data_IF_615439588351
#
_entry.id   IF_615439588351
#
_cell.length_a   1.000
_cell.length_b   1.000
_cell.length_c   1.000
_cell.angle_alpha   90.00
_cell.angle_beta   90.00
_cell.angle_gamma   90.00
#
_symmetry.space_group_name_H-M   'P 1'
#
loop_
_entity.id
_entity.type
_entity.pdbx_description
1 polymer ?
#
# COMPACT_ATOMS: atom_id res chain seq x y z
N UNK A 1 63.02 59.51 0.92
CA UNK A 1 62.54 59.63 -0.39
C UNK A 1 62.36 57.47 0.27
N UNK A 2 61.34 56.99 0.32
CA UNK A 2 60.75 55.85 0.42
C UNK A 2 60.48 54.73 -0.83
N UNK A 3 61.12 54.27 -1.47
CA UNK A 3 61.08 53.52 -2.42
C UNK A 3 60.39 52.53 -2.23
N UNK A 4 59.13 52.44 -2.93
CA UNK A 4 57.91 51.62 -2.77
C UNK A 4 58.62 50.35 -3.83
N UNK A 5 59.08 49.01 -3.78
CA UNK A 5 58.70 47.88 -4.28
C UNK A 5 58.13 47.05 -4.69
N UNK A 6 57.23 47.08 -5.59
CA UNK A 6 56.39 46.71 -5.89
C UNK A 6 56.68 44.96 -6.33
N UNK A 7 56.66 43.97 -5.64
CA UNK A 7 56.20 42.59 -6.00
C UNK A 7 55.34 42.28 -6.88
N UNK A 8 55.29 42.05 -8.23
CA UNK A 8 54.41 41.49 -9.02
C UNK A 8 54.87 39.76 -8.66
N UNK A 9 54.20 39.29 -8.11
CA UNK A 9 54.33 37.74 -8.86
C UNK A 9 53.33 37.32 -9.38
N UNK A 10 53.39 37.18 -10.58
CA UNK A 10 52.77 36.93 -12.33
C UNK A 10 53.12 35.49 -11.55
N UNK A 11 52.10 34.62 -11.30
CA UNK A 11 51.82 32.95 -11.83
C UNK A 11 52.03 32.37 -13.29
N UNK A 12 52.97 31.78 -13.58
CA UNK A 12 53.20 31.68 -15.03
C UNK A 12 51.91 30.90 -14.98
N UNK A 13 52.02 30.50 -16.73
CA UNK A 13 50.13 30.34 -17.35
C UNK A 13 50.20 29.09 -16.91
N UNK A 14 51.01 28.14 -16.83
CA UNK A 14 51.25 26.90 -16.95
C UNK A 14 50.99 26.21 -15.49
N UNK A 15 51.21 27.47 -14.11
CA UNK A 15 50.45 27.08 -13.17
C UNK A 15 49.39 27.57 -12.70
N UNK A 16 48.43 28.26 -13.37
CA UNK A 16 47.07 28.56 -14.00
C UNK A 16 46.23 27.31 -14.39
N UNK A 17 47.15 26.97 -15.58
CA UNK A 17 46.20 25.94 -16.30
C UNK A 17 46.22 24.40 -15.21
N UNK A 18 47.14 24.40 -14.36
CA UNK A 18 47.26 23.66 -13.32
C UNK A 18 46.00 23.11 -12.45
N UNK A 19 46.07 24.84 -11.81
CA UNK A 19 45.10 25.30 -10.74
C UNK A 19 43.47 25.11 -11.18
N UNK A 20 43.38 25.51 -12.49
CA UNK A 20 41.81 24.92 -13.69
C UNK A 20 41.56 23.31 -13.82
N UNK A 21 42.78 22.66 -13.73
CA UNK A 21 42.55 21.48 -14.13
C UNK A 21 42.39 20.53 -12.46
N UNK A 22 43.23 20.99 -11.22
CA UNK A 22 42.54 20.78 -10.63
C UNK A 22 41.13 20.99 -9.85
N UNK A 23 40.89 22.17 -10.10
CA UNK A 23 39.65 22.95 -9.48
C UNK A 23 38.04 21.98 -10.33
N UNK A 24 38.56 21.99 -11.77
CA UNK A 24 37.51 20.92 -12.24
C UNK A 24 37.73 19.20 -12.04
N UNK A 25 39.07 18.42 -11.25
CA UNK A 25 38.98 17.20 -10.41
C UNK A 25 37.96 17.85 -9.45
N UNK A 26 38.74 18.63 -8.71
CA UNK A 26 37.62 18.55 -7.63
C UNK A 26 36.10 18.72 -7.59
N UNK A 27 35.61 19.39 -8.66
CA UNK A 27 34.21 19.73 -8.72
C UNK A 27 33.71 18.33 -9.26
N UNK A 28 34.37 17.73 -10.82
CA UNK A 28 33.51 16.48 -11.05
C UNK A 28 33.84 15.20 -9.66
N UNK A 29 35.09 15.47 -8.98
CA UNK A 29 34.87 14.53 -7.90
C UNK A 29 33.59 14.16 -6.83
N UNK A 30 33.51 15.76 -6.54
CA UNK A 30 31.66 16.72 -5.63
C UNK A 30 30.75 16.00 -6.46
N UNK A 31 30.64 16.39 -7.97
CA UNK A 31 29.89 15.97 -8.42
C UNK A 31 29.40 14.44 -8.61
N UNK A 32 30.00 13.34 -8.11
CA UNK A 32 30.30 11.90 -8.33
C UNK A 32 29.85 11.52 -6.67
N UNK A 33 30.45 12.56 -5.89
CA UNK A 33 29.98 12.56 -4.21
C UNK A 33 28.34 12.40 -4.08
N UNK A 34 28.03 12.96 -4.79
CA UNK A 34 26.46 13.77 -4.44
C UNK A 34 25.60 13.00 -5.21
N UNK A 35 26.28 11.75 -6.45
CA UNK A 35 25.01 10.52 -7.00
C UNK A 35 24.66 9.56 -5.75
N UNK A 36 25.56 9.89 -4.67
CA UNK A 36 25.28 8.50 -3.29
C UNK A 36 24.27 9.22 -2.68
N UNK A 37 23.28 9.04 -1.89
CA UNK A 37 21.88 9.19 -1.20
C UNK A 37 21.37 10.30 -0.90
N UNK A 38 20.52 10.47 -2.40
CA UNK A 38 19.26 11.31 -1.57
C UNK A 38 18.67 10.60 -0.97
N UNK A 39 18.41 10.27 0.32
CA UNK A 39 17.93 9.26 1.19
C UNK A 39 16.57 10.36 1.19
N UNK A 40 15.96 9.75 0.59
CA UNK A 40 14.25 10.89 0.61
C UNK A 40 13.81 11.28 1.97
N UNK A 41 13.95 12.05 2.25
CA UNK A 41 13.14 12.84 3.68
C UNK A 41 11.92 12.87 3.95
N UNK A 42 11.05 11.74 2.42
CA UNK A 42 9.77 11.77 2.49
C UNK A 42 9.12 11.20 3.45
N UNK A 43 8.33 11.49 4.20
CA UNK A 43 6.91 10.25 5.28
C UNK A 43 6.18 10.37 4.69
N UNK A 44 6.09 9.54 5.06
CA UNK A 44 5.18 8.01 4.10
C UNK A 44 3.92 7.54 5.22
N UNK A 45 2.75 7.57 5.06
CA UNK A 45 1.98 6.96 6.00
C UNK A 45 1.18 5.52 5.30
N UNK A 46 0.32 4.83 6.21
CA UNK A 46 -0.06 4.17 5.63
C UNK A 46 -2.06 3.89 6.06
N UNK A 47 -2.86 4.12 5.78
CA UNK A 47 -4.04 4.31 6.31
C UNK A 47 -4.74 2.04 6.30
N UNK A 48 -5.19 1.71 7.19
CA UNK A 48 -5.83 0.13 6.90
C UNK A 48 -7.01 0.28 7.81
N UNK A 49 -8.38 -0.49 7.69
CA UNK A 49 -9.32 -1.00 8.48
C UNK A 49 -9.06 -2.72 8.45
N UNK A 50 -9.49 -2.94 9.56
CA UNK A 50 -9.56 -4.53 9.66
C UNK A 50 -10.63 -4.85 10.44
N UNK A 51 -10.87 -5.90 10.29
CA UNK A 51 -11.90 -6.95 11.45
C UNK A 51 -11.66 -8.01 11.09
N UNK A 52 -11.33 -8.27 12.47
CA UNK A 52 -11.20 -9.44 13.25
C UNK A 52 -9.86 -10.24 12.01
N UNK A 53 -8.77 -9.17 11.88
CA UNK A 53 -7.31 -9.44 11.14
C UNK A 53 -6.18 -9.73 12.25
N UNK A 54 -6.38 -10.20 13.43
CA UNK A 54 -5.19 -10.35 14.56
C UNK A 54 -4.18 -11.08 13.77
N UNK A 55 -4.98 -12.46 13.36
CA UNK A 55 -3.85 -13.27 12.78
C UNK A 55 -2.76 -12.94 11.92
N UNK A 56 -3.36 -11.84 10.95
CA UNK A 56 -2.07 -11.46 10.12
C UNK A 56 -1.60 -9.95 10.51
N UNK A 57 -1.94 -9.13 11.47
CA UNK A 57 -1.67 -7.55 11.46
C UNK A 57 -0.40 -7.68 12.05
N UNK A 58 0.32 -8.73 12.45
CA UNK A 58 1.85 -8.29 12.88
C UNK A 58 2.58 -8.61 11.45
N UNK A 59 2.22 -10.00 10.74
CA UNK A 59 3.01 -9.80 9.62
C UNK A 59 2.90 -8.72 8.74
N UNK A 60 1.70 -8.15 8.25
CA UNK A 60 1.29 -7.20 7.78
C UNK A 60 1.43 -5.84 8.26
N UNK A 61 2.17 -5.28 9.36
CA UNK A 61 2.94 -4.35 9.90
C UNK A 61 4.42 -4.79 10.06
N UNK A 62 4.81 -6.09 9.98
CA UNK A 62 6.45 -6.02 9.60
C UNK A 62 6.45 -5.78 8.41
N UNK A 63 5.91 -6.15 7.06
CA UNK A 63 6.28 -6.01 5.94
C UNK A 63 6.28 -4.54 5.77
N UNK A 64 5.15 -3.61 6.06
CA UNK A 64 5.08 -2.18 5.90
C UNK A 64 6.49 -1.48 6.45
N UNK A 65 6.70 -2.12 7.70
CA UNK A 65 7.92 -1.34 8.25
C UNK A 65 9.24 -1.61 7.51
N UNK A 66 9.73 -3.07 6.90
CA UNK A 66 10.36 -3.02 6.09
C UNK A 66 10.78 -2.49 4.82
N UNK A 67 9.40 -1.85 4.13
CA UNK A 67 9.40 -1.53 2.84
C UNK A 67 9.62 0.02 2.82
N UNK A 68 9.83 0.62 4.32
CA UNK A 68 9.80 1.77 4.48
C UNK A 68 8.95 2.78 4.74
N UNK A 69 7.70 2.41 5.01
CA UNK A 69 6.54 3.30 5.59
C UNK A 69 7.21 3.94 7.03
N UNK A 70 6.73 4.99 7.04
CA UNK A 70 6.86 6.04 8.38
C UNK A 70 6.06 5.35 9.48
N UNK A 71 4.51 5.05 9.23
CA UNK A 71 3.37 4.83 10.03
C UNK A 71 2.07 3.94 9.81
N UNK A 72 1.86 3.23 10.60
CA UNK A 72 0.10 2.96 9.63
C UNK A 72 -0.75 3.34 11.15
N UNK A 73 -1.53 3.93 10.51
CA UNK A 73 -2.85 4.35 11.12
C UNK A 73 -3.81 3.05 10.86
N UNK A 74 -4.35 2.32 11.47
CA UNK A 74 -5.30 0.75 11.84
C UNK A 74 -6.09 1.26 12.34
N UNK A 75 -7.45 1.33 11.69
CA UNK A 75 -9.04 1.67 12.04
C UNK A 75 -9.54 -0.12 12.78
N UNK A 76 -9.84 -0.17 13.63
CA UNK A 76 -10.08 -0.96 14.59
C UNK A 76 -11.83 -1.48 14.37
N UNK A 77 -12.38 -1.99 13.32
CA UNK A 77 -13.40 -1.99 12.74
C UNK A 77 -14.09 -3.43 13.54
N UNK A 78 -13.59 -4.08 14.14
CA UNK A 78 -14.22 -5.11 15.37
C UNK A 78 -15.37 -4.76 16.01
N UNK A 79 -16.04 -5.75 15.97
CA UNK A 79 -17.64 -5.83 17.10
C UNK A 79 -16.30 -5.37 19.04
N UNK A 80 -17.62 -5.14 19.35
CA UNK A 80 -17.10 -4.41 20.60
C UNK A 80 -16.64 -5.91 21.60
N UNK A 81 -16.63 -6.29 21.58
CA UNK A 81 -16.72 -8.01 22.76
C UNK A 81 -15.42 -8.36 21.83
N UNK A 82 -14.98 -8.47 20.42
CA UNK A 82 -14.36 -9.06 19.47
C UNK A 82 -13.05 -9.13 19.79
N UNK A 83 -12.12 -9.78 19.15
CA UNK A 83 -10.58 -9.57 19.63
C UNK A 83 -9.91 -8.07 19.06
N UNK A 84 -8.82 -7.79 19.62
CA UNK A 84 -8.38 -6.07 19.57
C UNK A 84 -7.14 -6.17 19.15
N UNK A 85 -6.33 -5.45 17.84
CA UNK A 85 -5.20 -4.77 17.31
C UNK A 85 -4.30 -4.89 18.61
N UNK A 86 -4.67 -4.20 19.57
CA UNK A 86 -3.19 -3.68 20.29
C UNK A 86 -3.02 -5.20 21.33
N UNK A 87 -3.74 -6.24 21.21
CA UNK A 87 -3.17 -7.00 21.59
C UNK A 87 -2.00 -8.06 21.29
N UNK A 88 -1.84 -7.34 19.82
CA UNK A 88 -1.05 -8.53 18.78
C UNK A 88 0.05 -7.35 18.42
N UNK A 89 0.01 -6.23 18.10
CA UNK A 89 0.35 -5.28 17.92
C UNK A 89 1.50 -4.38 18.93
N UNK A 90 1.72 -4.54 20.41
CA UNK A 90 1.91 -4.00 21.47
C UNK A 90 3.08 -2.88 21.15
N UNK A 91 4.25 -3.98 20.81
CA UNK A 91 5.36 -3.48 20.36
C UNK A 91 5.48 -1.62 19.28
N UNK A 92 4.91 -2.44 18.30
CA UNK A 92 4.48 -1.20 17.30
C UNK A 92 3.81 -0.42 17.55
N UNK A 93 3.23 0.07 18.73
CA UNK A 93 2.47 0.98 18.99
C UNK A 93 2.99 1.87 20.10
N UNK A 94 3.91 0.58 21.08
CA UNK A 94 4.81 1.16 22.12
C UNK A 94 6.24 2.41 21.48
N UNK A 95 6.67 1.60 20.00
CA UNK A 95 7.82 2.39 19.33
C UNK A 95 7.03 3.56 18.72
N UNK A 96 5.74 3.85 18.65
CA UNK A 96 5.12 4.43 17.82
C UNK A 96 5.38 4.82 16.23
N UNK A 97 5.11 3.24 15.86
CA UNK A 97 5.07 3.25 14.26
C UNK A 97 3.40 2.81 13.99
N UNK A 98 2.61 2.36 15.32
CA UNK A 98 1.09 2.19 14.96
C UNK A 98 0.15 2.82 15.90
N UNK A 99 -0.60 3.46 15.15
CA UNK A 99 -1.76 3.93 16.05
C UNK A 99 -2.98 3.35 15.79
N UNK A 100 -3.62 3.06 16.88
CA UNK A 100 -5.06 2.03 16.91
C UNK A 100 -6.00 3.31 16.64
N UNK A 101 -7.00 3.49 15.82
CA UNK A 101 -7.95 3.94 16.19
C UNK A 101 -9.31 3.29 16.42
N UNK A 102 -9.96 3.40 17.09
CA UNK A 102 -11.17 2.84 17.66
C UNK A 102 -12.77 2.94 17.02
N UNK A 103 -12.88 2.17 16.20
CA UNK A 103 -13.76 2.03 14.43
C UNK A 103 -15.02 0.60 15.43
N UNK A 104 -14.90 -0.09 16.40
CA UNK A 104 -15.53 -1.02 16.73
C UNK A 104 -17.14 -1.00 17.32
N UNK A 105 -17.54 -1.87 16.28
CA UNK A 105 -19.09 -1.31 16.38
C UNK A 105 -19.66 -0.29 15.24
N UNK A 106 -18.71 0.06 14.60
CA UNK A 106 -18.81 1.47 13.61
C UNK A 106 -19.22 0.66 12.07
N UNK A 107 -20.77 1.24 11.96
CA UNK A 107 -21.09 0.48 10.59
C UNK A 107 -20.81 1.44 9.42
N UNK A 108 -20.13 2.59 9.73
CA UNK A 108 -19.96 3.27 8.43
C UNK A 108 -21.56 4.45 8.16
N UNK A 109 -20.87 5.52 7.12
CA UNK A 109 -22.05 6.21 6.61
C UNK A 109 -22.60 5.08 5.86
N UNK A 110 -23.73 4.74 5.60
CA UNK A 110 -24.44 4.06 4.41
C UNK A 110 -24.09 2.58 4.31
N UNK A 111 -23.51 2.06 5.49
CA UNK A 111 -23.22 0.99 5.60
C UNK A 111 -21.41 0.35 5.04
N UNK A 112 -20.52 2.02 4.82
CA UNK A 112 -19.32 1.25 3.89
C UNK A 112 -18.57 2.02 5.67
N UNK A 113 -17.76 1.22 6.21
CA UNK A 113 -17.14 2.21 7.44
C UNK A 113 -15.53 2.23 6.89
N UNK A 114 -15.23 1.71 5.95
CA UNK A 114 -14.08 1.78 4.74
C UNK A 114 -13.64 3.31 4.44
N UNK A 115 -14.93 3.35 3.84
CA UNK A 115 -14.86 5.31 2.97
C UNK A 115 -14.56 5.84 4.51
N UNK A 116 -15.40 6.07 4.92
CA UNK A 116 -15.55 6.84 6.42
C UNK A 116 -13.96 6.90 7.11
N UNK A 117 -13.33 5.50 7.29
CA UNK A 117 -11.81 5.36 7.81
C UNK A 117 -10.88 5.62 7.02
N UNK A 118 -10.76 5.90 5.51
CA UNK A 118 -9.83 6.40 4.60
C UNK A 118 -10.09 8.07 4.20
N UNK A 119 -10.83 8.38 4.57
CA UNK A 119 -11.25 9.84 4.64
C UNK A 119 -11.12 10.26 6.04
N UNK A 120 -11.05 9.95 6.86
CA UNK A 120 -10.61 10.05 8.09
C UNK A 120 -9.48 10.03 8.55
N UNK A 121 -8.82 9.15 8.01
CA UNK A 121 -7.27 8.88 7.81
C UNK A 121 -6.33 10.20 7.57
N UNK A 122 -6.55 10.27 6.09
CA UNK A 122 -5.97 11.47 5.18
C UNK A 122 -6.68 12.75 5.89
N UNK A 123 -7.69 13.08 6.46
CA UNK A 123 -8.39 14.23 6.67
C UNK A 123 -7.48 14.90 8.24
N UNK A 124 -6.97 13.65 9.15
CA UNK A 124 -6.00 13.91 10.05
C UNK A 124 -4.70 14.08 10.06
N UNK A 125 -3.89 13.21 8.61
CA UNK A 125 -2.47 13.05 8.57
C UNK A 125 -2.00 13.55 7.20
N UNK A 126 -3.24 14.09 6.29
CA UNK A 126 -2.22 14.92 4.91
C UNK A 126 -1.66 16.00 4.90
N UNK A 127 -1.36 16.64 6.57
CA UNK A 127 -0.27 18.15 6.73
C UNK A 127 1.07 17.23 7.19
N UNK A 128 0.71 16.12 7.60
CA UNK A 128 2.04 15.50 8.17
C UNK A 128 2.99 14.06 7.18
N UNK A 129 2.29 13.72 6.24
CA UNK A 129 3.02 12.85 5.53
C UNK A 129 2.85 13.52 3.85
N UNK A 130 4.18 13.43 3.19
CA UNK A 130 3.75 13.55 1.87
C UNK A 130 3.34 12.52 1.18
N UNK A 131 3.02 11.50 1.72
CA UNK A 131 2.21 10.22 0.50
C UNK A 131 1.15 9.69 2.22
N UNK A 132 -0.12 9.17 1.34
CA UNK A 132 -0.31 8.24 2.38
C UNK A 132 -0.71 7.47 1.54
N UNK A 133 -1.15 6.05 1.50
CA UNK A 133 -1.71 4.45 1.22
C UNK A 133 -2.66 4.25 1.54
N UNK A 134 -3.76 3.32 1.09
CA UNK A 134 -5.02 2.88 1.29
C UNK A 134 -5.30 1.72 1.04
N UNK A 135 -4.58 0.79 1.79
CA UNK A 135 -4.20 -1.07 1.50
C UNK A 135 -5.17 -1.40 2.33
N UNK A 136 -5.17 -2.45 2.14
CA UNK A 136 -6.16 -3.79 3.15
C UNK A 136 -5.21 -4.78 3.82
N UNK A 137 -5.84 -5.23 4.83
CA UNK A 137 -4.49 -6.20 5.41
C UNK A 137 -4.25 -7.46 4.48
N UNK A 138 -4.97 -7.67 3.70
CA UNK A 138 -4.71 -8.97 2.63
C UNK A 138 -4.16 -8.44 1.44
N UNK A 139 -3.74 -7.02 0.90
CA UNK A 139 -2.94 -6.39 0.18
C UNK A 139 -1.58 -6.19 1.19
N UNK A 140 -0.42 -6.85 -0.06
CA UNK A 140 1.08 -6.69 0.17
C UNK A 140 1.93 -5.75 -1.50
N UNK A 141 2.39 -4.79 -0.87
CA UNK A 141 3.02 -3.74 -1.76
C UNK A 141 4.11 -4.55 -2.05
N UNK A 142 4.16 -5.04 -3.56
CA UNK A 142 5.47 -5.48 -4.49
C UNK A 142 6.06 -4.04 -5.29
N UNK A 143 7.79 -3.39 -5.30
CA UNK A 143 7.92 -2.51 -5.84
C UNK A 143 9.12 -2.81 -6.90
N UNK A 144 8.97 -3.86 -7.59
CA UNK A 144 9.62 -4.26 -8.28
C UNK A 144 11.31 -4.06 -8.57
N UNK A 145 11.83 -3.23 -8.93
CA UNK A 145 13.30 -3.28 -8.51
C UNK A 145 13.57 -1.90 -7.51
N UNK A 146 12.80 -1.16 -6.87
CA UNK A 146 13.37 -0.52 -5.96
C UNK A 146 13.24 -0.83 -4.77
N UNK A 147 14.05 -0.73 -3.78
CA UNK A 147 14.68 -1.03 -2.51
C UNK A 147 13.68 -0.67 -1.19
N UNK A 148 12.61 0.29 -1.60
CA UNK A 148 12.14 1.09 -0.80
C UNK A 148 10.40 1.59 -1.24
N UNK A 149 9.44 1.84 -0.26
CA UNK A 149 8.51 3.05 -0.72
C UNK A 149 8.87 4.24 -1.13
N UNK A 150 10.08 4.74 -0.19
CA UNK A 150 10.81 5.96 -0.60
C UNK A 150 11.19 6.48 -2.04
N UNK A 151 12.14 5.06 -2.14
CA UNK A 151 13.20 5.52 -3.29
C UNK A 151 11.87 5.50 -4.76
N UNK A 152 11.07 5.09 -4.34
CA UNK A 152 9.80 4.27 -5.17
C UNK A 152 8.96 5.94 -5.46
N UNK A 153 8.83 6.48 -4.44
CA UNK A 153 7.93 8.03 -4.66
C UNK A 153 8.59 8.85 -4.43
N UNK A 154 9.68 8.91 -4.62
CA UNK A 154 10.86 9.67 -5.06
C UNK A 154 11.45 10.20 -6.60
N UNK A 155 10.96 9.55 -7.67
CA UNK A 155 11.05 8.97 -8.96
C UNK A 155 10.53 10.41 -9.84
N UNK A 156 11.10 11.21 -10.46
CA UNK A 156 10.70 12.64 -10.95
C UNK A 156 9.53 12.29 -11.94
N UNK A 157 9.20 11.13 -12.11
CA UNK A 157 7.89 10.83 -13.03
C UNK A 157 6.47 10.94 -12.23
N UNK A 158 6.54 11.03 -10.62
CA UNK A 158 5.23 11.12 -9.84
C UNK A 158 5.45 12.78 -8.98
N UNK A 159 6.20 13.14 -9.74
CA UNK A 159 5.85 15.06 -9.35
C UNK A 159 4.96 15.34 -9.69
N UNK A 160 4.10 15.00 -11.11
CA UNK A 160 3.06 15.95 -11.49
C UNK A 160 1.73 14.84 -10.74
N UNK A 161 2.12 14.11 -10.14
CA UNK A 161 0.62 12.89 -9.70
C UNK A 161 0.45 13.09 -8.21
N UNK A 162 -0.74 13.51 -8.10
CA UNK A 162 -1.64 13.59 -6.95
C UNK A 162 -2.25 12.04 -6.40
N UNK A 163 -2.27 11.04 -7.07
CA UNK A 163 -2.66 10.16 -6.76
C UNK A 163 -1.93 8.94 -7.73
N UNK A 164 -1.27 7.67 -7.31
CA UNK A 164 -0.68 6.71 -7.78
C UNK A 164 -1.34 5.52 -7.84
N UNK A 165 -1.84 5.04 -8.70
CA UNK A 165 -2.74 4.19 -8.91
C UNK A 165 -2.26 3.20 -8.88
N UNK A 166 -2.31 1.89 -7.91
CA UNK A 166 -1.55 0.61 -8.14
C UNK A 166 -2.91 -0.72 -8.51
N UNK A 167 -2.32 -1.18 -9.16
CA UNK A 167 -3.34 -2.35 -9.92
C UNK A 167 -2.52 -3.54 -9.01
N UNK A 168 -3.88 -4.29 -8.30
CA UNK A 168 -3.99 -5.65 -8.26
C UNK A 168 -3.08 -6.89 -8.75
N UNK A 169 -2.24 -7.66 -8.56
CA UNK A 169 -2.45 -9.07 -8.85
C UNK A 169 -3.03 -10.11 -7.57
N UNK A 170 -4.30 -11.04 -8.29
CA UNK A 170 -4.48 -11.68 -7.27
C UNK A 170 -3.71 -13.14 -7.05
N UNK A 171 -3.43 -13.44 -6.09
CA UNK A 171 -2.87 -14.83 -5.95
C UNK A 171 -3.99 -15.76 -5.36
N UNK A 172 -3.92 -17.23 -5.41
CA UNK A 172 -4.88 -18.59 -5.67
C UNK A 172 -4.06 -19.32 -4.21
N UNK A 173 -5.09 -20.00 -3.98
CA UNK A 173 -4.80 -20.66 -2.69
C UNK A 173 -4.11 -21.80 -2.85
N UNK A 174 -3.43 -22.04 -3.46
CA UNK A 174 -2.13 -22.98 -3.77
C UNK A 174 -3.06 -24.44 -3.40
N UNK A 175 -4.11 -24.82 -3.45
CA UNK A 175 -5.04 -25.80 -3.22
C UNK A 175 -4.92 -25.93 -2.10
N UNK A 176 -4.71 -24.71 -0.76
CA UNK A 176 -4.29 -25.11 0.70
C UNK A 176 -6.01 -25.23 1.04
N UNK A 177 -6.78 -26.38 2.02
CA UNK A 177 -7.59 -26.32 2.35
C UNK A 177 -7.63 -25.61 4.13
N UNK A 178 -6.66 -25.83 4.59
CA UNK A 178 -6.60 -25.54 6.18
C UNK A 178 -5.60 -24.07 6.13
N UNK A 179 -5.63 -23.39 7.25
CA UNK A 179 -4.61 -22.06 7.73
C UNK A 179 -3.59 -23.43 8.53
N UNK A 180 -2.20 -22.83 8.17
CA UNK A 180 -1.52 -22.99 8.50
C UNK A 180 -0.18 -21.42 8.75
N UNK A 181 0.66 -22.02 10.14
CA UNK A 181 1.59 -20.68 10.56
C UNK A 181 2.55 -19.75 9.53
N UNK A 182 2.60 -20.55 8.62
CA UNK A 182 3.52 -20.05 7.71
C UNK A 182 3.33 -18.90 7.15
N UNK A 183 3.99 -17.55 6.99
CA UNK A 183 3.03 -16.09 6.23
C UNK A 183 2.62 -16.49 5.27
N UNK A 184 1.80 -15.01 4.74
CA UNK A 184 1.07 -15.35 3.84
C UNK A 184 1.73 -15.46 2.18
N UNK A 185 3.03 -14.85 2.17
CA UNK A 185 3.76 -14.80 0.66
C UNK A 185 4.17 -16.42 0.60
N UNK A 186 4.42 -16.87 1.92
CA UNK A 186 5.05 -18.49 1.96
C UNK A 186 4.48 -19.20 1.29
N UNK A 187 2.40 -19.41 1.58
CA UNK A 187 1.26 -20.13 1.42
C UNK A 187 0.99 -20.06 0.17
N UNK A 188 1.10 -18.31 -0.85
CA UNK A 188 0.52 -18.07 -1.74
C UNK A 188 1.37 -17.55 -2.59
N UNK A 189 1.93 -18.68 -3.42
CA UNK A 189 3.44 -18.48 -4.54
C UNK A 189 2.62 -18.50 -5.81
N UNK A 190 1.23 -18.44 -6.12
CA UNK A 190 0.60 -18.37 -7.37
C UNK A 190 -0.23 -16.85 -7.81
N UNK A 191 0.67 -16.35 -8.61
CA UNK A 191 -0.48 -15.37 -8.82
C UNK A 191 -1.18 -15.27 -10.28
N UNK A 192 -2.37 -14.95 -10.73
CA UNK A 192 -3.40 -15.12 -11.57
C UNK A 192 -2.86 -13.78 -12.51
N UNK A 193 -1.89 -13.75 -13.36
CA UNK A 193 -1.87 -12.66 -14.18
C UNK A 193 -2.98 -12.32 -14.97
N UNK A 194 -4.19 -13.32 -15.40
CA UNK A 194 -5.06 -12.76 -16.50
C UNK A 194 -6.18 -12.29 -16.11
N UNK A 195 -5.93 -12.80 -14.08
CA UNK A 195 -7.75 -12.35 -13.69
C UNK A 195 -7.97 -10.50 -13.86
N UNK A 196 -9.65 -10.77 -14.73
CA UNK A 196 -9.68 -9.62 -14.59
C UNK A 196 -10.31 -8.67 -13.52
N UNK A 197 -9.58 -9.03 -12.39
CA UNK A 197 -10.02 -8.51 -10.80
C UNK A 197 -8.98 -7.46 -10.51
N UNK A 198 -7.72 -8.10 -11.79
CA UNK A 198 -6.39 -7.37 -11.86
C UNK A 198 -6.40 -6.01 -12.10
N UNK A 199 -7.72 -5.41 -12.50
CA UNK A 199 -8.12 -4.36 -12.87
C UNK A 199 -8.46 -3.46 -11.67
N UNK A 200 -8.83 -3.68 -10.79
CA UNK A 200 -8.79 -3.03 -9.63
C UNK A 200 -7.36 -2.31 -9.02
N UNK A 201 -7.61 -0.87 -8.76
CA UNK A 201 -6.44 -0.22 -7.65
C UNK A 201 -6.77 0.22 -6.42
N UNK A 202 -5.88 0.22 -5.92
CA UNK A 202 -5.77 0.65 -4.23
C UNK A 202 -4.96 2.04 -4.83
N UNK A 203 -4.56 2.90 -3.83
CA UNK A 203 -4.54 4.59 -4.00
C UNK A 203 -2.97 4.64 -3.44
N UNK A 204 -2.41 5.18 -3.73
CA UNK A 204 -1.38 6.02 -2.98
C UNK A 204 -1.47 7.94 -2.79
N UNK A 205 -1.97 8.58 -2.11
CA UNK A 205 -2.29 9.77 -2.64
C UNK A 205 -1.11 10.96 -2.05
N UNK A 206 -1.18 11.71 -2.68
CA UNK A 206 -0.05 12.69 -2.14
C UNK A 206 -0.48 13.69 -0.70
N UNK A 207 0.29 14.03 0.06
CA UNK A 207 -0.23 14.84 1.53
C UNK A 207 -0.25 16.29 0.62
N UNK A 208 -0.45 17.22 1.63
CA UNK A 208 -0.20 18.55 1.90
C UNK A 208 -1.24 19.30 0.97
N UNK A 209 -1.99 18.43 0.12
CA UNK A 209 -3.00 18.89 -0.50
C UNK A 209 -4.57 19.58 -0.02
N UNK A 210 -4.73 20.76 -0.55
CA UNK A 210 -5.58 21.54 -0.26
C UNK A 210 -6.79 20.60 0.27
N UNK A 211 -7.92 21.21 1.24
CA UNK A 211 -9.26 20.86 1.87
C UNK A 211 -9.98 20.31 0.48
N UNK A 212 -9.82 21.78 0.12
CA UNK A 212 -11.32 21.26 -0.69
C UNK A 212 -11.34 20.29 -1.94
N UNK A 213 -9.87 19.36 -1.91
CA UNK A 213 -10.28 18.37 -2.90
C UNK A 213 -10.26 17.07 -2.66
N UNK A 214 -10.59 17.05 -1.60
CA UNK A 214 -10.94 15.93 -0.40
C UNK A 214 -12.37 15.56 0.09
N UNK A 215 -13.48 16.40 0.01
CA UNK A 215 -14.50 16.53 0.12
C UNK A 215 -15.53 15.28 -0.16
N UNK A 216 -14.60 14.29 -1.55
CA UNK A 216 -15.52 13.24 -2.43
C UNK A 216 -14.66 12.41 -1.96
N UNK A 217 -14.09 11.32 -1.31
CA UNK A 217 -13.39 10.44 -1.46
C UNK A 217 -14.80 9.09 -1.72
N UNK A 218 -15.26 8.74 -2.85
CA UNK A 218 -16.51 7.85 -3.05
C UNK A 218 -16.11 6.80 -3.08
N UNK A 219 -14.64 6.39 -3.40
CA UNK A 219 -14.50 4.53 -3.13
C UNK A 219 -13.46 4.62 -2.66
N UNK A 220 -13.04 3.04 -1.87
CA UNK A 220 -11.41 3.25 -1.65
C UNK A 220 -10.87 2.60 -2.28
N UNK A 221 -10.97 2.48 -3.78
CA UNK A 221 -10.39 1.98 -4.93
C UNK A 221 -10.04 3.46 -5.76
N UNK A 222 -10.63 4.74 -5.71
CA UNK A 222 -10.91 5.66 -7.01
C UNK A 222 -10.42 6.79 -5.55
N UNK A 223 -9.77 8.16 -6.11
CA UNK A 223 -9.66 8.99 -5.73
C UNK A 223 -10.53 10.04 -6.64
N UNK A 224 -10.64 11.45 -5.97
CA UNK A 224 -11.39 12.49 -6.51
C UNK A 224 -10.93 12.93 -8.17
N UNK A 225 -12.08 13.13 -8.67
CA UNK A 225 -12.04 13.09 -10.50
C UNK A 225 -11.14 14.72 -10.62
N UNK A 226 -10.69 15.10 -9.76
CA UNK A 226 -9.79 16.42 -9.79
C UNK A 226 -8.44 16.26 -9.76
N UNK A 227 -8.05 15.22 -9.07
CA UNK A 227 -6.91 14.77 -9.07
C UNK A 227 -5.94 14.19 -10.13
N UNK A 228 -4.98 15.07 -10.54
CA UNK A 228 -4.05 14.26 -11.35
C UNK A 228 -3.67 12.54 -10.58
N UNK A 229 -4.43 11.75 -11.67
CA UNK A 229 -3.88 10.08 -11.05
C UNK A 229 -2.61 9.78 -11.85
N UNK A 230 -1.90 9.02 -11.72
CA UNK A 230 -0.82 8.19 -12.56
C UNK A 230 -0.82 6.56 -12.54
N UNK A 231 -0.57 5.71 -13.32
CA UNK A 231 -0.18 4.98 -13.18
C UNK A 231 1.44 4.60 -12.19
N UNK A 232 1.80 3.17 -12.04
CA UNK A 232 2.91 2.76 -11.01
C UNK A 232 3.95 3.04 -12.21
N UNK A 233 4.37 3.46 -13.26
CA UNK A 233 4.87 3.68 -13.67
C UNK A 233 5.29 5.32 -14.39
N UNK A 234 3.98 6.41 -13.63
CA UNK A 234 3.93 8.08 -13.62
C UNK A 234 3.29 8.34 -14.64
N UNK A 235 2.82 7.46 -15.58
CA UNK A 235 2.16 7.63 -16.88
C UNK A 235 0.41 8.40 -16.28
N UNK A 236 -0.17 9.57 -16.68
CA UNK A 236 -1.09 10.20 -16.50
C UNK A 236 -1.87 9.43 -16.92
N UNK A 237 -3.18 9.20 -15.90
CA UNK A 237 -4.28 8.29 -16.03
C UNK A 237 -5.32 9.26 -16.97
N UNK A 238 -6.19 9.02 -18.30
CA UNK A 238 -7.31 9.26 -18.55
C UNK A 238 -8.38 10.20 -17.60
N UNK A 239 -8.59 8.33 -16.91
CA UNK A 239 -9.69 8.52 -15.96
C UNK A 239 -9.37 8.51 -14.28
N UNK A 240 -9.45 9.80 -13.76
CA UNK A 240 -9.32 10.00 -12.33
C UNK A 240 -9.89 9.35 -11.77
N UNK A 241 -11.35 8.59 -11.83
CA UNK A 241 -12.08 8.79 -10.55
C UNK A 241 -12.74 7.04 -10.79
N UNK A 242 -12.45 5.96 -12.08
CA UNK A 242 -12.71 5.13 -11.82
C UNK A 242 -11.66 4.37 -10.86
N UNK A 243 -12.32 3.15 -10.17
CA UNK A 243 -11.22 2.18 -9.86
C UNK A 243 -10.47 1.30 -10.35
N UNK A 244 -10.86 1.29 -11.58
CA UNK A 244 -10.22 -0.14 -12.39
C UNK A 244 -8.73 0.97 -13.34
N UNK A 245 -8.01 0.40 -13.71
CA UNK A 245 -6.83 1.03 -14.49
C UNK A 245 -6.52 -0.42 -15.59
N UNK A 246 -7.35 -0.40 -16.81
CA UNK A 246 -7.32 -0.98 -17.58
C UNK A 246 -6.51 -0.65 -19.17
N UNK A 247 -5.16 -1.37 -19.49
CA UNK A 247 -4.92 -2.93 -19.11
C UNK A 247 -3.92 -2.64 -17.86
N UNK A 248 -4.16 -3.45 -16.85
CA UNK A 248 -3.22 -3.44 -15.36
C UNK A 248 -1.68 -3.18 -15.78
N UNK A 249 -1.19 -2.87 -15.30
CA UNK A 249 0.12 -2.07 -15.43
C UNK A 249 0.61 -2.63 -13.52
N UNK A 250 1.67 -3.79 -14.07
CA UNK A 250 3.04 -4.06 -12.70
C UNK A 250 4.34 -3.34 -12.86
N UNK A 251 4.58 -2.60 -13.94
CA UNK A 251 5.74 -2.77 -13.98
C UNK A 251 7.21 -1.67 -12.49
N UNK A 252 6.12 -1.37 -12.40
CA UNK A 252 7.35 -0.41 -11.20
C UNK A 252 6.96 -1.13 -9.63
N UNK A 253 5.46 -1.10 -9.70
CA UNK A 253 4.75 -1.51 -8.38
C UNK A 253 3.28 -2.08 -8.61
N UNK A 254 3.22 -3.34 -7.78
CA UNK A 254 1.54 -3.49 -7.70
C UNK A 254 1.39 -4.58 -6.83
N UNK A 255 0.21 -4.89 -6.42
CA UNK A 255 -0.28 -5.16 -5.06
C UNK A 255 -0.42 -6.74 -5.05
N UNK A 256 0.00 -7.58 -4.11
CA UNK A 256 0.31 -8.81 -3.93
C UNK A 256 -1.34 -8.93 -3.24
N UNK A 257 -2.48 -9.52 -3.68
CA UNK A 257 -4.29 -9.67 -3.35
C UNK A 257 -4.17 -10.76 -2.98
N UNK A 258 -4.21 -11.16 -2.13
CA UNK A 258 -4.31 -12.57 -1.11
C UNK A 258 -5.75 -12.53 -0.65
N UNK A 259 -6.89 -11.99 -1.45
CA UNK A 259 -8.03 -11.92 -0.97
C UNK A 259 -8.96 -13.57 -1.05
N UNK A 260 -8.65 -14.40 -0.98
CA UNK A 260 -9.18 -15.67 -0.87
C UNK A 260 -8.28 -16.96 0.53
N UNK A 261 -7.42 -16.49 0.16
CA UNK A 261 -6.31 -17.49 1.28
C UNK A 261 -6.75 -18.72 0.91
N UNK A 262 -6.49 -19.80 1.85
CA UNK A 262 -6.72 -21.23 2.40
C UNK A 262 -9.06 -21.15 1.97
N UNK A 263 -9.46 -22.47 2.24
CA UNK A 263 -10.71 -22.49 2.11
C UNK A 263 -11.45 -22.14 3.66
N UNK A 264 -10.76 -22.30 4.14
CA UNK A 264 -10.88 -22.08 5.83
C UNK A 264 -10.87 -20.84 6.21
N UNK A 265 -10.06 -20.15 5.90
CA UNK A 265 -9.64 -18.46 6.17
C UNK A 265 -11.12 -17.93 5.42
N UNK A 266 -11.07 -18.57 4.36
CA UNK A 266 -11.72 -17.43 3.39
C UNK A 266 -13.65 -17.85 4.27
N UNK A 267 -13.60 -19.03 4.92
CA UNK A 267 -14.53 -19.65 4.86
C UNK A 267 -15.11 -18.29 6.46
N UNK A 268 -13.86 -18.26 7.17
CA UNK A 268 -13.84 -17.23 8.51
C UNK A 268 -14.29 -15.96 8.09
N UNK A 269 -13.37 -15.37 7.00
CA UNK A 269 -13.73 -13.95 6.55
C UNK A 269 -14.56 -13.60 6.33
N UNK A 270 -15.97 -14.75 5.68
CA UNK A 270 -16.87 -14.45 5.04
C UNK A 270 -17.95 -14.69 6.48
N UNK A 271 -18.02 -15.34 7.51
CA UNK A 271 -18.38 -15.39 8.63
C UNK A 271 -18.44 -14.30 9.86
N UNK A 272 -17.05 -13.50 9.71
CA UNK A 272 -16.79 -12.15 10.32
C UNK A 272 -18.01 -11.38 9.80
N UNK A 273 -17.49 -11.09 8.62
CA UNK A 273 -18.26 -9.84 7.72
C UNK A 273 -17.44 -9.19 7.28
N UNK A 274 -17.06 -8.27 6.26
CA UNK A 274 -16.52 -7.35 5.72
C UNK A 274 -16.35 -5.67 6.73
N UNK A 275 -14.92 -5.60 6.33
CA UNK A 275 -14.54 -4.21 6.80
C UNK A 275 -15.60 -3.35 6.09
N UNK A 276 -15.38 -2.87 4.58
CA UNK A 276 -15.93 -2.30 3.57
C UNK A 276 -17.28 -2.34 3.81
N UNK A 277 -17.67 -3.33 3.88
CA UNK A 277 -19.10 -3.06 3.82
C UNK A 277 -20.52 -4.04 5.11
N UNK A 278 -21.19 -3.22 5.28
CA UNK A 278 -22.19 -4.05 6.34
C UNK A 278 -23.29 -4.79 5.60
N UNK A 279 -23.59 -5.80 5.75
CA UNK A 279 -24.63 -6.97 5.52
C UNK A 279 -24.86 -7.80 6.18
N UNK A 280 -25.88 -8.92 5.53
CA UNK A 280 -26.42 -9.71 6.78
C UNK A 280 -25.99 -10.86 5.99
N UNK A 281 -26.06 -12.10 6.80
CA UNK A 281 -25.14 -12.90 5.67
C UNK A 281 -26.00 -14.10 5.78
N UNK A 282 -26.93 -14.69 4.36
CA UNK A 282 -28.18 -15.34 4.20
C UNK A 282 -27.42 -16.58 3.51
N UNK A 283 -27.92 -17.16 2.26
CA UNK A 283 -27.89 -18.28 1.71
C UNK A 283 -27.39 -17.93 0.23
N UNK A 284 -27.80 -16.47 0.01
CA UNK A 284 -27.60 -15.49 -1.28
C UNK A 284 -25.92 -15.30 -1.11
N UNK A 285 -25.74 -14.56 0.13
CA UNK A 285 -24.51 -14.12 0.12
C UNK A 285 -23.00 -15.26 0.65
N UNK A 286 -23.78 -16.34 1.07
CA UNK A 286 -22.79 -17.40 0.65
C UNK A 286 -22.22 -18.19 -0.84
N UNK A 287 -23.56 -18.73 -1.58
CA UNK A 287 -23.52 -18.45 -2.69
C UNK A 287 -22.47 -17.59 -3.75
N UNK A 288 -23.18 -16.14 -3.49
CA UNK A 288 -21.86 -15.25 -4.49
C UNK A 288 -20.37 -15.35 -3.61
N UNK A 289 -20.23 -15.46 -2.19
CA UNK A 289 -18.82 -15.72 -1.91
C UNK A 289 -18.07 -17.25 -1.89
N UNK A 290 -18.75 -18.04 -2.31
CA UNK A 290 -18.56 -19.42 -2.87
C UNK A 290 -17.87 -19.27 -4.44
N UNK A 291 -18.95 -19.01 -5.14
CA UNK A 291 -18.89 -18.40 -6.51
C UNK A 291 -17.51 -17.66 -6.75
N UNK A 292 -17.48 -16.73 -5.86
CA UNK A 292 -16.08 -15.44 -5.91
C UNK A 292 -14.95 -16.34 -5.78
N UNK A 293 -14.57 -17.24 -4.84
CA UNK A 293 -13.75 -17.76 -4.36
C UNK A 293 -13.44 -19.22 -5.30
N UNK A 294 -14.35 -20.10 -5.77
CA UNK A 294 -14.08 -20.79 -7.16
C UNK A 294 -13.95 -19.98 -8.55
N UNK A 295 -14.32 -18.62 -8.51
CA UNK A 295 -13.57 -17.98 -10.00
C UNK A 295 -11.43 -17.95 -9.72
N UNK A 296 -11.23 -17.92 -8.69
CA UNK A 296 -10.24 -17.59 -8.38
C UNK A 296 -9.01 -19.23 -8.29
N UNK A 297 -9.80 -19.99 -7.52
CA UNK A 297 -9.23 -21.23 -6.88
C UNK A 297 -9.99 -22.17 -7.59
N UNK A 298 -9.15 -23.69 -7.64
CA UNK A 298 -9.49 -25.18 -8.52
C UNK A 298 -10.59 -25.15 -7.40
N UNK A 299 -11.49 -25.64 -8.06
CA UNK A 299 -12.48 -26.60 -7.06
C UNK A 299 -12.80 -27.76 -6.61
N UNK A 300 -12.44 -28.26 -5.60
CA UNK A 300 -11.36 -29.87 -5.26
C UNK A 300 -11.86 -30.57 -4.17
N UNK A 301 -12.23 -32.00 -4.20
CA UNK A 301 -13.28 -32.49 -3.67
C UNK A 301 -12.56 -32.56 -1.70
N UNK A 302 -11.61 -31.94 -1.19
CA UNK A 302 -11.32 -31.84 -0.17
C UNK A 302 -11.90 -30.70 0.41
N UNK A 303 -12.07 -29.45 -0.78
CA UNK A 303 -12.53 -28.08 -0.46
C UNK A 303 -14.23 -28.44 -0.13
N UNK A 304 -14.76 -28.80 -1.17
CA UNK A 304 -16.17 -28.95 -1.09
C UNK A 304 -16.79 -29.62 0.35
N UNK A 305 -16.13 -30.72 0.57
CA UNK A 305 -15.76 -31.85 1.66
C UNK A 305 -16.13 -30.68 3.20
N UNK A 306 -14.80 -29.61 3.11
CA UNK A 306 -14.43 -28.81 4.35
C UNK A 306 -15.49 -28.02 4.02
N UNK A 307 -16.35 -27.26 3.14
CA UNK A 307 -17.36 -26.51 3.00
C UNK A 307 -18.66 -26.94 3.23
N UNK A 308 -19.03 -28.10 2.50
CA UNK A 308 -20.33 -28.81 3.95
C UNK A 308 -20.10 -29.03 4.88
N UNK A 309 -18.88 -29.95 5.53
CA UNK A 309 -19.19 -29.57 6.82
C UNK A 309 -18.71 -28.21 8.22
N UNK A 310 -17.92 -26.85 7.17
CA UNK A 310 -18.15 -26.02 7.96
C UNK A 310 -19.42 -25.10 7.86
N UNK A 311 -20.15 -25.26 6.79
CA UNK A 311 -21.72 -24.56 6.96
C UNK A 311 -22.86 -25.75 6.99
N UNK A 312 -22.88 -27.36 7.57
CA UNK A 312 -23.72 -27.77 7.85
C UNK A 312 -24.74 -27.79 6.92
N UNK A 313 -24.43 -27.24 5.09
CA UNK A 313 -25.20 -28.09 4.00
C UNK A 313 -24.44 -28.92 3.29
N UNK A 314 -25.86 -29.43 2.69
CA UNK A 314 -26.28 -30.59 1.39
C UNK A 314 -25.95 -29.82 0.68
N UNK A 315 -25.18 -29.84 -0.02
CA UNK A 315 -24.34 -28.90 -1.58
C UNK A 315 -24.96 -30.08 -2.54
N UNK A 316 -25.69 -30.29 -3.53
CA UNK A 316 -25.79 -31.03 -4.23
C UNK A 316 -25.15 -30.53 -5.65
#
# INVERSE_FOLDING_TARGET
MFKYKKNNNILSKSKIWIIIILVHIFLLLNFQKNDGKHKSNLLIGLCAIGKNENLYAEEFVKYYKKLGYDHIFIYDNNNINDERFQKVLLNYISDDFVTIIDYRGFRGKNNHPQFDAYFDCYQKNYKNYDWLSFFDFDEFLELGNNKSIKEFLSKKEFNKCKNIKINWVVYSDNDLVYYDNRSVEERFTKPLLESKMNYHIKSTVRGHLKKNFWNKIYHPHSSNVRFTACSSTGKILKDYSSPFQIPPNYENAYLKHYSTKSIEEYIHKIKRGRADLYYKLDNKMWNFALNHFFEINKKTKAKINYIKKALNISLK
#
